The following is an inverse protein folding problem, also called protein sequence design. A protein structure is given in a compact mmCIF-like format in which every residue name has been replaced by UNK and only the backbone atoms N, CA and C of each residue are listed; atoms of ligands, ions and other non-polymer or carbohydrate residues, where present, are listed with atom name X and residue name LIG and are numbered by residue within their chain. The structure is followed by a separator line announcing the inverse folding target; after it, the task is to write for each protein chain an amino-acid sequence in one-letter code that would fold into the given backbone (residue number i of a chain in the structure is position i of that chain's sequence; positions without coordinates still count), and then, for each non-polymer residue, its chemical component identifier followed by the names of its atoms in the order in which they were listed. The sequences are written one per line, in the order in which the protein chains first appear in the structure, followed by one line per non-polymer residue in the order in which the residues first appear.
data_IF_412289481871
#
_entry.id   IF_412289481871
#
_cell.length_a   1.000
_cell.length_b   1.000
_cell.length_c   1.000
_cell.angle_alpha   90.00
_cell.angle_beta   90.00
_cell.angle_gamma   90.00
#
_symmetry.space_group_name_H-M   'P 1'
#
loop_
_entity.id
_entity.type
_entity.pdbx_description
1 polymer ?
#
# COMPACT_ATOMS: atom_id res chain seq x y z
N UNK A 1 -10.35 -13.75 5.04
CA UNK A 1 -9.36 -13.58 5.42
C UNK A 1 -8.03 -14.47 4.54
N UNK A 2 -7.10 -13.52 3.93
CA UNK A 2 -6.05 -14.41 3.30
C UNK A 2 -4.21 -14.08 3.75
N UNK A 3 -3.81 -14.30 3.99
CA UNK A 3 -2.49 -14.35 4.48
C UNK A 3 -2.51 -12.99 5.55
N UNK A 4 -3.41 -13.07 6.08
CA UNK A 4 -3.53 -11.80 7.27
C UNK A 4 -4.26 -12.14 8.21
N UNK A 5 -3.17 -12.20 9.43
CA UNK A 5 -3.12 -12.07 10.51
C UNK A 5 -4.36 -10.82 11.40
N UNK A 6 -5.21 -10.79 10.92
CA UNK A 6 -6.31 -9.27 11.31
C UNK A 6 -6.28 -9.08 12.55
N UNK A 7 -6.55 -10.43 13.49
CA UNK A 7 -6.47 -10.08 15.18
C UNK A 7 -5.13 -9.23 15.63
N UNK A 8 -4.04 -9.75 15.45
CA UNK A 8 -3.07 -8.69 15.51
C UNK A 8 -2.38 -7.91 14.45
N UNK A 9 -2.43 -7.61 13.71
CA UNK A 9 -2.21 -6.26 12.97
C UNK A 9 -3.00 -5.61 12.35
N UNK A 10 -4.41 -5.92 12.59
CA UNK A 10 -5.52 -4.74 12.40
C UNK A 10 -6.73 -5.24 13.64
N UNK A 11 -6.10 -4.58 14.66
CA UNK A 11 -6.90 -5.69 16.07
C UNK A 11 -8.14 -4.61 16.32
N UNK A 12 -8.93 -3.47 15.50
CA UNK A 12 -9.49 -2.46 15.26
C UNK A 12 -10.77 -3.15 14.32
N UNK A 13 -10.05 -3.59 13.38
CA UNK A 13 -10.95 -3.81 11.83
C UNK A 13 -11.43 -5.48 12.55
N UNK A 14 -10.63 -6.27 13.28
CA UNK A 14 -10.51 -7.95 13.64
C UNK A 14 -12.06 -7.91 14.71
N UNK A 15 -12.02 -6.45 15.74
CA UNK A 15 -13.13 -6.60 16.59
C UNK A 15 -14.40 -5.84 15.93
N UNK A 16 -14.36 -5.17 15.02
CA UNK A 16 -15.39 -4.97 14.48
C UNK A 16 -15.84 -5.73 13.31
N UNK A 17 -15.31 -6.96 12.75
CA UNK A 17 -15.68 -7.54 12.38
C UNK A 17 -16.46 -8.63 13.24
N UNK A 18 -15.79 -9.05 14.31
CA UNK A 18 -16.31 -10.20 15.16
C UNK A 18 -17.61 -10.03 16.10
N UNK A 19 -17.82 -8.54 16.02
CA UNK A 19 -18.68 -7.70 16.63
C UNK A 19 -20.17 -7.65 15.38
N UNK A 20 -19.40 -7.77 14.52
CA UNK A 20 -20.34 -8.01 12.99
C UNK A 20 -21.12 -9.24 12.51
N UNK A 21 -20.18 -10.23 12.94
CA UNK A 21 -20.23 -11.59 13.28
C UNK A 21 -21.20 -11.99 13.94
N UNK A 22 -21.28 -11.53 14.98
CA UNK A 22 -21.81 -11.65 16.57
C UNK A 22 -23.37 -11.10 16.33
N UNK A 23 -23.25 -10.15 15.68
CA UNK A 23 -25.18 -9.07 15.35
C UNK A 23 -25.49 -9.73 14.46
N UNK A 24 -25.06 -10.99 13.48
CA UNK A 24 -25.20 -11.00 11.54
C UNK A 24 -24.85 -12.94 11.62
N UNK A 25 -25.50 -13.83 12.48
CA UNK A 25 -24.90 -15.02 12.30
C UNK A 25 -24.70 -15.81 10.92
N UNK A 26 -25.15 -15.35 10.08
CA UNK A 26 -25.33 -15.77 8.44
C UNK A 26 -23.73 -14.90 8.18
N UNK A 27 -22.94 -14.45 8.86
CA UNK A 27 -21.93 -13.67 8.35
C UNK A 27 -20.81 -14.87 8.69
N UNK A 28 -19.97 -14.86 7.29
CA UNK A 28 -19.35 -16.27 7.13
C UNK A 28 -18.29 -15.89 7.11
N UNK A 29 -17.02 -16.19 7.93
CA UNK A 29 -15.90 -16.40 8.11
C UNK A 29 -14.64 -17.52 7.91
N UNK A 30 -14.11 -16.73 6.47
CA UNK A 30 -12.90 -17.78 5.95
C UNK A 30 -11.66 -17.51 6.20
N UNK A 31 -10.96 -17.96 7.08
CA UNK A 31 -8.91 -17.64 7.31
C UNK A 31 -8.47 -18.85 6.56
N UNK A 32 -7.56 -18.36 5.36
CA UNK A 32 -6.78 -18.91 4.54
C UNK A 32 -5.07 -18.77 5.10
N UNK A 33 -4.42 -19.31 5.94
CA UNK A 33 -3.44 -19.39 6.59
C UNK A 33 -3.00 -20.75 6.78
N UNK A 34 -1.41 -20.31 6.26
CA UNK A 34 -0.47 -22.05 6.50
C UNK A 34 -0.87 -22.00 8.33
N UNK A 35 -0.98 -21.31 8.90
CA UNK A 35 -1.24 -21.14 10.53
C UNK A 35 -2.53 -20.95 11.18
N UNK A 36 -2.90 -21.81 12.21
CA UNK A 36 -4.21 -21.40 12.67
C UNK A 36 -3.65 -19.88 13.65
N UNK A 37 -3.85 -19.04 12.80
CA UNK A 37 -3.48 -17.53 13.90
C UNK A 37 -4.91 -17.40 14.79
N UNK A 38 -4.94 -16.46 15.78
CA UNK A 38 -5.73 -15.60 16.73
C UNK A 38 -7.08 -15.32 15.74
N UNK A 39 -6.63 -14.95 14.55
CA UNK A 39 -7.98 -14.47 13.40
C UNK A 39 -9.00 -15.79 12.85
N UNK A 40 -8.31 -17.00 13.66
CA UNK A 40 -9.21 -18.21 13.29
C UNK A 40 -10.26 -18.39 14.44
N UNK A 41 -10.10 -17.17 15.55
CA UNK A 41 -10.97 -17.49 16.85
C UNK A 41 -12.31 -17.48 16.24
N UNK A 42 -12.63 -16.65 15.25
CA UNK A 42 -14.41 -16.77 14.98
C UNK A 42 -14.03 -17.05 13.27
N UNK A 43 -13.49 -17.31 13.20
CA UNK A 43 -13.49 -18.56 12.07
C UNK A 43 -14.53 -19.33 11.66
N UNK A 44 -15.49 -19.82 10.34
CA UNK A 44 -16.36 -20.87 10.28
C UNK A 44 -15.45 -21.78 9.81
N UNK A 45 -14.56 -21.48 8.73
CA UNK A 45 -13.31 -22.35 7.89
C UNK A 45 -12.36 -22.16 7.90
N UNK A 46 -11.25 -22.91 8.60
CA UNK A 46 -9.38 -22.37 8.39
C UNK A 46 -9.23 -23.32 7.15
N UNK A 47 -8.40 -22.69 6.09
CA UNK A 47 -8.16 -22.92 5.30
C UNK A 47 -6.40 -23.15 5.21
N UNK A 48 -5.63 -24.67 5.80
CA UNK A 48 -4.79 -24.22 6.44
C UNK A 48 -3.59 -24.70 5.25
N UNK A 49 -3.49 -23.83 4.55
CA UNK A 49 -3.14 -23.60 2.66
C UNK A 49 -1.38 -23.62 2.72
N UNK A 50 -0.86 -24.90 1.78
CA UNK A 50 1.21 -24.84 2.34
C UNK A 50 1.23 -23.17 1.86
N UNK A 51 2.41 -23.06 2.03
CA UNK A 51 2.63 -21.69 2.24
C UNK A 51 3.07 -21.73 0.04
N UNK A 52 2.77 -20.77 -0.16
CA UNK A 52 2.55 -20.25 -1.47
C UNK A 52 1.46 -20.91 -2.15
N UNK A 53 0.94 -21.67 -2.31
CA UNK A 53 -0.23 -22.10 -2.57
C UNK A 53 -1.40 -21.21 -2.95
N UNK A 54 -1.31 -20.45 -2.69
CA UNK A 54 -2.64 -19.09 -3.01
C UNK A 54 -3.18 -19.08 -4.30
N UNK A 55 -1.61 -19.02 -5.10
CA UNK A 55 -2.25 -19.22 -6.83
C UNK A 55 -2.91 -20.47 -7.17
N UNK A 56 -2.78 -21.64 -6.40
CA UNK A 56 -3.39 -22.70 -6.96
C UNK A 56 -4.72 -22.81 -6.24
N UNK A 57 -5.06 -22.31 -5.15
CA UNK A 57 -6.11 -22.01 -4.50
C UNK A 57 -7.44 -20.98 -5.22
N UNK A 58 -7.02 -20.07 -5.61
CA UNK A 58 -7.64 -19.01 -6.30
C UNK A 58 -7.84 -19.16 -7.95
N UNK A 59 -7.06 -20.00 -8.58
CA UNK A 59 -7.11 -20.79 -10.00
C UNK A 59 -8.24 -21.59 -9.52
N UNK A 60 -8.18 -22.78 -8.80
CA UNK A 60 -9.29 -23.30 -8.91
C UNK A 60 -10.88 -22.88 -8.14
N UNK A 61 -10.53 -21.70 -7.79
CA UNK A 61 -11.82 -21.16 -7.50
C UNK A 61 -12.31 -20.41 -9.01
N UNK A 62 -11.14 -19.76 -9.72
CA UNK A 62 -11.49 -19.01 -11.08
C UNK A 62 -12.36 -20.39 -11.79
N UNK A 63 -11.24 -21.81 -11.83
CA UNK A 63 -11.46 -22.99 -13.03
C UNK A 63 -14.04 -23.05 -12.21
N UNK A 64 -13.67 -23.17 -10.85
CA UNK A 64 -14.39 -23.49 -10.65
C UNK A 64 -16.03 -22.24 -10.78
N UNK A 65 -15.99 -21.04 -10.92
CA UNK A 65 -16.10 -20.28 -11.18
C UNK A 65 -17.17 -20.04 -12.58
N UNK A 66 -16.40 -20.60 -13.67
CA UNK A 66 -16.39 -20.75 -14.97
C UNK A 66 -17.32 -21.70 -15.48
N UNK A 67 -16.85 -23.24 -14.66
CA UNK A 67 -17.47 -24.23 -14.90
C UNK A 67 -18.67 -24.38 -14.52
N UNK A 68 -18.98 -23.74 -13.14
CA UNK A 68 -20.37 -23.56 -12.61
C UNK A 68 -21.29 -22.48 -12.89
N UNK A 69 -21.23 -21.79 -14.47
CA UNK A 69 -21.32 -20.53 -14.70
C UNK A 69 -22.31 -19.72 -13.77
N UNK A 70 -20.71 -18.90 -12.49
CA UNK A 70 -21.25 -17.81 -12.02
C UNK A 70 -20.31 -16.35 -12.55
N UNK A 71 -20.19 -16.48 -13.79
CA UNK A 71 -19.54 -15.88 -14.56
C UNK A 71 -20.61 -13.97 -14.55
N UNK A 72 -20.28 -12.88 -14.19
CA UNK A 72 -21.21 -11.76 -15.21
C UNK A 72 -20.35 -11.72 -16.03
N UNK A 73 -21.08 -11.86 -17.40
CA UNK A 73 -20.78 -11.73 -18.66
C UNK A 73 -20.82 -10.48 -18.85
N UNK A 74 -21.89 -9.41 -18.22
CA UNK A 74 -22.03 -8.17 -18.52
C UNK A 74 -20.94 -7.88 -17.78
N UNK A 75 -20.28 -7.43 -16.77
CA UNK A 75 -18.73 -7.31 -16.74
C UNK A 75 -17.82 -7.65 -17.29
N UNK A 76 -18.05 -9.04 -17.47
CA UNK A 76 -16.60 -9.84 -17.86
C UNK A 76 -16.65 -9.01 -19.52
N UNK A 77 -17.27 -7.73 -20.59
CA UNK A 77 -17.18 -7.26 -21.01
C UNK A 77 -16.10 -5.87 -21.48
N UNK A 78 -15.82 -5.52 -19.67
CA UNK A 78 -15.00 -4.51 -19.13
C UNK A 78 -13.70 -4.91 -19.13
N UNK A 79 -13.56 -6.45 -19.25
CA UNK A 79 -12.33 -7.37 -18.99
C UNK A 79 -11.70 -7.71 -20.05
N UNK A 80 -10.20 -7.62 -20.28
CA UNK A 80 -8.88 -8.08 -21.12
C UNK A 80 -8.42 -9.12 -20.67
N UNK A 81 -8.30 -10.02 -21.68
CA UNK A 81 -7.20 -11.25 -21.24
C UNK A 81 -7.84 -12.34 -20.42
N UNK A 82 -9.65 -12.24 -20.39
CA UNK A 82 -10.24 -13.19 -19.54
C UNK A 82 -10.14 -14.84 -20.10
N UNK A 83 -9.84 -14.81 -21.57
CA UNK A 83 -9.72 -16.11 -21.39
C UNK A 83 -8.72 -16.68 -21.23
N UNK A 84 -7.15 -16.22 -21.26
CA UNK A 84 -6.31 -16.15 -20.70
C UNK A 84 -6.03 -16.36 -19.42
N UNK A 85 -6.73 -15.66 -18.78
CA UNK A 85 -6.80 -16.48 -17.36
C UNK A 85 -7.65 -17.56 -16.96
N UNK A 86 -8.88 -17.92 -17.47
CA UNK A 86 -9.17 -19.21 -17.92
C UNK A 86 -8.80 -20.18 -17.58
N UNK A 87 -7.78 -20.04 -18.72
CA UNK A 87 -6.77 -21.13 -19.52
C UNK A 87 -5.91 -21.41 -18.34
N UNK A 88 -5.25 -20.49 -17.64
CA UNK A 88 -4.74 -21.13 -16.98
C UNK A 88 -5.00 -21.15 -15.69
N UNK A 89 -6.10 -20.91 -15.33
CA UNK A 89 -6.89 -21.42 -14.23
C UNK A 89 -7.40 -23.07 -14.20
N UNK A 90 -7.18 -23.18 -15.34
CA UNK A 90 -7.88 -24.50 -15.69
C UNK A 90 -6.61 -25.69 -15.65
N UNK A 91 -5.55 -24.92 -16.26
CA UNK A 91 -4.39 -25.93 -16.21
C UNK A 91 -3.68 -25.69 -14.86
N UNK A 92 -3.92 -25.10 -13.82
CA UNK A 92 -4.06 -25.02 -12.55
C UNK A 92 -4.02 -26.31 -11.71
N UNK A 93 -2.63 -26.81 -11.14
CA UNK A 93 -3.04 -28.02 -10.23
C UNK A 93 -3.57 -27.75 -9.05
N UNK A 94 -4.69 -27.84 -8.55
CA UNK A 94 -5.56 -27.42 -7.32
C UNK A 94 -4.71 -28.32 -5.84
N UNK A 95 -4.39 -29.51 -6.16
CA UNK A 95 -3.30 -30.05 -5.07
C UNK A 95 -2.17 -29.00 -4.28
N UNK A 96 -1.48 -28.07 -5.19
CA UNK A 96 -0.65 -27.69 -4.75
C UNK A 96 -1.02 -26.50 -3.79
N UNK A 97 -2.24 -26.48 -3.50
CA UNK A 97 -3.05 -25.47 -2.52
C UNK A 97 -2.69 -26.32 -1.02
N UNK A 98 -2.61 -27.66 -1.20
CA UNK A 98 -2.23 -28.55 0.14
C UNK A 98 -3.23 -28.54 0.82
N UNK A 99 -4.59 -28.41 0.58
CA UNK A 99 -6.02 -28.66 0.98
C UNK A 99 -6.16 -30.12 0.94
N UNK A 100 -7.17 -30.59 1.74
CA UNK A 100 -8.04 -31.67 1.62
C UNK A 100 -9.19 -31.68 0.46
N UNK A 101 -9.14 -32.61 0.04
CA UNK A 101 -10.70 -32.17 -0.96
C UNK A 101 -11.59 -32.03 -0.71
N UNK A 102 -12.48 -32.12 0.62
CA UNK A 102 -13.18 -31.68 1.47
C UNK A 102 -13.17 -30.12 1.44
N UNK A 103 -11.90 -30.01 2.02
CA UNK A 103 -11.79 -28.10 2.47
C UNK A 103 -11.89 -27.66 1.58
N UNK A 104 -11.13 -27.87 0.36
CA UNK A 104 -11.36 -27.23 -1.12
C UNK A 104 -12.59 -26.95 -1.72
N UNK A 105 -13.41 -28.49 -1.39
CA UNK A 105 -14.60 -27.75 -2.17
C UNK A 105 -15.80 -27.40 -0.78
N UNK A 106 -15.30 -27.28 0.31
CA UNK A 106 -16.18 -26.23 1.21
C UNK A 106 -16.10 -24.64 0.69
N UNK A 107 -14.49 -24.75 0.12
CA UNK A 107 -14.59 -23.20 0.39
C UNK A 107 -14.99 -22.41 -0.87
N UNK A 108 -15.19 -23.49 -2.16
CA UNK A 108 -15.77 -23.24 -3.50
C UNK A 108 -16.76 -23.07 -3.56
N UNK A 109 -17.70 -23.96 -2.86
CA UNK A 109 -19.40 -23.67 -2.61
C UNK A 109 -19.55 -22.85 -2.11
N UNK A 110 -19.20 -22.50 -0.68
CA UNK A 110 -19.08 -21.32 0.01
C UNK A 110 -19.22 -19.95 -0.58
N UNK A 111 -17.82 -19.22 -1.42
CA UNK A 111 -17.17 -18.45 -2.01
C UNK A 111 -18.72 -18.37 -3.28
N UNK A 112 -18.81 -19.11 -4.04
CA UNK A 112 -19.60 -19.50 -5.21
C UNK A 112 -20.86 -19.45 -4.72
N UNK A 113 -21.43 -19.74 -3.51
CA UNK A 113 -22.69 -20.01 -3.48
C UNK A 113 -23.46 -17.99 -2.92
N UNK A 114 -22.09 -16.97 -2.08
CA UNK A 114 -22.63 -16.15 -1.56
C UNK A 114 -22.17 -15.50 -2.25
N UNK A 115 -23.16 -14.25 -2.58
CA UNK A 115 -23.18 -13.09 -3.47
C UNK A 115 -22.33 -12.00 -2.60
N UNK A 116 -22.23 -11.73 -1.81
CA UNK A 116 -21.92 -10.88 -0.99
C UNK A 116 -20.34 -10.95 -0.44
N UNK A 117 -19.14 -11.31 -1.24
CA UNK A 117 -17.80 -11.33 -0.96
C UNK A 117 -16.94 -10.64 -0.85
N UNK A 118 -16.23 -10.20 0.38
CA UNK A 118 -15.10 -9.67 0.55
C UNK A 118 -14.09 -10.48 0.54
N UNK A 119 -13.01 -10.26 -0.56
CA UNK A 119 -11.29 -11.27 0.10
C UNK A 119 -10.44 -9.63 0.55
N UNK A 120 -10.13 -10.14 1.83
CA UNK A 120 -9.39 -9.19 2.73
C UNK A 120 -8.16 -9.77 2.76
N UNK A 121 -7.20 -9.44 2.23
CA UNK A 121 -5.28 -9.62 2.15
C UNK A 121 -4.45 -9.02 2.49
N UNK A 122 -3.42 -9.73 3.03
CA UNK A 122 -2.08 -8.87 3.73
C UNK A 122 -1.26 -9.26 3.30
N UNK A 123 -0.02 -9.12 4.41
CA UNK A 123 1.68 -9.48 3.84
C UNK A 123 2.00 -11.14 3.41
N UNK A 124 0.97 -11.99 4.03
CA UNK A 124 0.99 -13.48 2.97
C UNK A 124 1.21 -13.42 1.72
N UNK A 125 0.56 -12.83 1.52
CA UNK A 125 0.27 -12.13 -0.03
C UNK A 125 0.89 -11.34 -0.92
N UNK A 126 0.93 -10.38 -0.06
CA UNK A 126 1.92 -9.14 -0.73
C UNK A 126 3.11 -9.14 -0.85
N UNK A 127 3.89 -9.63 0.34
CA UNK A 127 5.32 -9.83 0.48
C UNK A 127 5.62 -11.26 0.24
N UNK A 128 5.60 -11.70 -1.72
CA UNK A 128 5.79 -12.86 -1.84
C UNK A 128 6.58 -12.62 -2.71
N UNK A 129 7.73 -13.70 -3.64
CA UNK A 129 8.63 -13.54 -4.65
C UNK A 129 7.11 -13.55 -5.54
N UNK A 130 5.97 -13.92 -5.60
CA UNK A 130 5.01 -14.02 -6.27
C UNK A 130 3.79 -12.97 -6.10
N UNK A 131 3.90 -12.11 -5.44
CA UNK A 131 2.75 -11.78 -4.20
C UNK A 131 1.91 -10.36 -5.38
N UNK A 132 2.14 -10.22 -6.96
CA UNK A 132 1.47 -9.49 -7.90
C UNK A 132 0.54 -10.62 -8.54
N UNK A 133 1.00 -11.92 -8.77
CA UNK A 133 0.45 -12.99 -9.47
C UNK A 133 -0.67 -13.83 -8.16
N UNK A 134 -0.48 -13.31 -7.09
CA UNK A 134 -1.54 -14.12 -5.76
C UNK A 134 -2.30 -13.37 -6.46
N UNK A 135 -1.99 -12.08 -5.86
CA UNK A 135 -3.46 -10.28 -6.40
C UNK A 135 -4.04 -10.42 -7.16
N UNK A 136 -3.43 -11.04 -8.57
CA UNK A 136 -4.17 -10.91 -9.83
C UNK A 136 -5.05 -12.17 -9.40
N UNK A 137 -4.09 -13.68 -9.24
CA UNK A 137 -5.61 -14.54 -8.76
C UNK A 137 -6.73 -14.41 -8.05
N UNK A 138 -6.37 -14.09 -6.96
CA UNK A 138 -7.97 -13.19 -6.39
C UNK A 138 -8.41 -12.22 -7.14
N UNK A 139 -7.93 -11.24 -7.78
CA UNK A 139 -8.66 -10.14 -8.20
C UNK A 139 -9.57 -11.11 -9.61
N UNK A 140 -9.07 -11.68 -10.31
CA UNK A 140 -9.48 -11.97 -11.53
C UNK A 140 -10.63 -13.17 -11.13
N UNK A 141 -11.00 -13.67 -9.69
CA UNK A 141 -12.16 -14.35 -9.28
C UNK A 141 -13.48 -13.45 -8.80
N UNK A 142 -12.87 -12.30 -8.58
CA UNK A 142 -13.92 -10.79 -8.46
C UNK A 142 -14.29 -10.37 -9.73
N UNK A 143 -13.59 -10.41 -10.75
CA UNK A 143 -13.64 -9.61 -12.18
C UNK A 143 -14.94 -10.93 -12.81
N UNK A 144 -14.35 -12.05 -12.59
CA UNK A 144 -15.27 -12.67 -13.38
C UNK A 144 -17.01 -12.88 -12.86
N UNK A 145 -16.95 -12.33 -11.53
CA UNK A 145 -17.83 -12.11 -10.93
C UNK A 145 -18.83 -10.88 -10.94
N UNK A 146 -17.98 -9.98 -11.68
CA UNK A 146 -18.67 -8.50 -11.41
C UNK A 146 -18.86 -8.18 -10.08
N UNK A 147 -17.70 -8.72 -8.96
CA UNK A 147 -17.94 -8.01 -7.12
C UNK A 147 -16.87 -7.11 -7.57
N UNK A 148 -16.46 -5.99 -8.41
CA UNK A 148 -16.12 -4.86 -8.38
C UNK A 148 -16.43 -3.50 -7.77
N UNK A 149 -16.37 -2.45 -7.33
CA UNK A 149 -17.03 -1.05 -7.14
C UNK A 149 -18.40 -1.57 -6.52
N UNK A 150 -18.75 -2.86 -5.81
CA UNK A 150 -20.24 -3.05 -5.53
C UNK A 150 -20.11 -2.72 -3.50
N UNK A 151 -20.80 -2.10 -3.18
CA UNK A 151 -20.98 -2.59 -1.60
C UNK A 151 -21.02 -4.11 -1.29
N UNK A 152 -20.36 -3.75 -0.24
CA UNK A 152 -19.70 -5.56 0.70
C UNK A 152 -19.73 -6.20 -0.51
N UNK A 153 -18.75 -6.02 -1.30
CA UNK A 153 -18.17 -7.09 -2.12
C UNK A 153 -16.72 -6.18 -2.94
N UNK A 154 -15.57 -7.48 -3.47
CA UNK A 154 -14.59 -6.93 -4.01
C UNK A 154 -13.23 -8.09 -2.78
N UNK A 155 -12.23 -7.25 -3.63
CA UNK A 155 -10.66 -7.48 -2.98
C UNK A 155 -10.44 -6.21 -1.94
N UNK A 156 -9.84 -6.63 -1.00
CA UNK A 156 -9.25 -5.13 -0.22
C UNK A 156 -8.29 -5.44 0.26
N UNK A 157 -7.25 -5.06 -0.27
CA UNK A 157 -5.72 -5.28 0.59
C UNK A 157 -5.50 -4.59 1.94
N UNK A 158 -5.56 -5.18 2.68
CA UNK A 158 -4.72 -4.25 4.33
C UNK A 158 -3.94 -4.50 4.71
N UNK A 159 -2.36 -3.30 4.85
CA UNK A 159 -1.13 -3.37 4.99
C UNK A 159 -0.37 -3.26 6.63
N UNK A 160 -0.08 -3.90 6.59
CA UNK A 160 0.51 -3.73 8.19
C UNK A 160 1.16 -2.57 8.73
N UNK A 161 2.02 -1.95 7.50
CA UNK A 161 2.52 -0.40 7.81
C UNK A 161 1.63 0.78 7.53
N UNK A 162 1.29 1.36 8.59
CA UNK A 162 0.39 2.78 9.30
C UNK A 162 0.71 3.72 7.53
N UNK A 163 0.00 4.10 7.19
CA UNK A 163 -0.11 4.92 6.32
C UNK A 163 0.90 4.70 5.27
N UNK A 164 0.74 3.24 4.75
CA UNK A 164 1.05 3.19 3.41
C UNK A 164 0.79 3.95 2.07
N UNK A 165 -1.13 4.14 1.91
CA UNK A 165 -1.36 4.66 1.27
C UNK A 165 -0.60 6.37 1.25
N UNK A 166 -0.81 6.88 2.03
CA UNK A 166 -0.10 8.66 2.13
C UNK A 166 1.49 7.90 1.60
N UNK A 167 2.31 7.16 1.92
CA UNK A 167 3.37 6.64 1.40
C UNK A 167 3.38 6.97 0.06
N UNK A 168 2.42 6.09 -1.08
CA UNK A 168 2.33 6.12 -2.00
C UNK A 168 1.79 7.46 -3.16
N UNK A 169 0.84 8.48 -2.13
CA UNK A 169 0.23 9.09 -2.53
C UNK A 169 1.19 11.08 -2.69
N UNK A 170 2.18 10.84 -1.84
CA UNK A 170 3.58 11.64 -1.85
C UNK A 170 4.73 11.24 -2.62
N UNK A 171 4.52 10.12 -3.38
CA UNK A 171 5.34 9.58 -4.28
C UNK A 171 6.72 8.69 -3.57
N UNK A 172 6.32 8.03 -2.12
CA UNK A 172 7.69 7.46 -1.56
C UNK A 172 7.88 6.01 -2.13
N UNK A 173 8.27 5.74 -3.50
CA UNK A 173 8.61 4.60 -3.99
C UNK A 173 9.50 5.06 -5.55
N UNK A 174 10.11 3.96 -5.70
CA UNK A 174 11.35 4.20 -6.63
C UNK A 174 11.08 4.51 -8.03
N UNK A 175 9.64 4.14 -8.39
CA UNK A 175 9.54 4.12 -9.65
C UNK A 175 7.93 5.37 -9.82
N UNK A 176 7.90 6.12 -8.96
CA UNK A 176 6.48 6.59 -9.01
C UNK A 176 7.11 8.58 -8.59
N UNK A 177 6.26 9.60 -8.82
CA UNK A 177 6.76 10.95 -8.55
C UNK A 177 5.08 10.97 -7.49
N UNK A 178 5.18 12.30 -6.99
CA UNK A 178 4.13 12.65 -6.01
C UNK A 178 3.06 12.45 -6.97
N UNK A 179 1.38 12.14 -6.06
CA UNK A 179 0.19 12.39 -6.31
C UNK A 179 -0.08 11.16 -7.32
N UNK A 180 0.79 9.72 -7.37
CA UNK A 180 0.25 8.69 -8.30
C UNK A 180 0.82 9.18 -9.48
N UNK A 181 1.50 9.82 -9.71
CA UNK A 181 2.09 10.22 -11.25
C UNK A 181 3.25 9.29 -11.23
N UNK A 182 3.26 9.00 -13.10
CA UNK A 182 4.69 8.13 -13.20
C UNK A 182 5.70 8.87 -13.80
N UNK A 183 6.49 8.46 -13.20
CA UNK A 183 8.20 9.20 -13.57
C UNK A 183 8.86 8.57 -14.60
N UNK A 184 8.69 7.94 -15.49
CA UNK A 184 8.49 7.62 -16.83
C UNK A 184 7.57 8.68 -18.02
N UNK A 185 6.73 8.58 -17.52
CA UNK A 185 5.67 9.99 -18.24
C UNK A 185 6.56 11.03 -18.50
N UNK A 186 7.00 11.70 -19.57
CA UNK A 186 7.57 13.19 -19.77
C UNK A 186 6.12 14.03 -19.50
N UNK A 187 5.03 14.02 -19.67
CA UNK A 187 3.91 15.21 -18.98
C UNK A 187 4.16 15.18 -17.60
N UNK A 188 3.84 13.81 -16.91
CA UNK A 188 4.01 13.62 -15.49
C UNK A 188 5.56 14.70 -15.09
N UNK A 189 5.97 14.36 -15.38
CA UNK A 189 7.87 15.18 -15.23
C UNK A 189 7.33 16.55 -15.34
N UNK A 190 7.22 17.00 -16.75
CA UNK A 190 7.27 18.40 -16.64
C UNK A 190 6.16 19.32 -15.52
N UNK A 191 5.12 18.65 -15.40
CA UNK A 191 4.17 18.92 -14.45
C UNK A 191 4.43 19.38 -13.09
N UNK A 192 5.35 18.13 -12.40
CA UNK A 192 5.70 18.45 -11.24
C UNK A 192 7.40 19.27 -11.39
N UNK A 193 7.72 18.99 -12.56
CA UNK A 193 9.36 19.87 -12.27
C UNK A 193 8.55 21.21 -12.63
N UNK A 194 7.41 21.71 -13.29
CA UNK A 194 7.23 23.23 -13.09
C UNK A 194 6.88 23.58 -11.76
N UNK A 195 5.58 22.81 -10.98
CA UNK A 195 5.40 23.32 -9.92
C UNK A 195 5.90 23.09 -8.92
N UNK A 196 7.09 22.49 -8.68
CA UNK A 196 8.37 22.41 -7.63
C UNK A 196 9.58 23.74 -8.35
N UNK A 197 9.27 24.15 -9.63
CA UNK A 197 10.38 24.75 -9.87
C UNK A 197 11.99 24.28 -10.15
N UNK A 198 11.68 22.95 -10.30
CA UNK A 198 12.89 21.90 -9.94
C UNK A 198 13.86 22.15 -11.46
N UNK A 199 15.06 22.33 -10.99
CA UNK A 199 15.87 22.14 -12.15
C UNK A 199 16.01 21.04 -12.91
N UNK A 200 16.02 19.68 -11.88
CA UNK A 200 16.45 18.98 -12.36
C UNK A 200 14.86 17.62 -12.09
N UNK A 201 14.63 16.43 -12.92
CA UNK A 201 13.57 15.30 -12.04
C UNK A 201 14.30 14.21 -12.88
N UNK A 202 14.44 12.86 -11.79
CA UNK A 202 14.70 11.95 -12.29
C UNK A 202 13.89 11.17 -14.01
N UNK A 203 14.33 10.76 -14.72
CA UNK A 203 13.86 10.33 -15.94
C UNK A 203 13.36 8.80 -16.15
N UNK A 204 13.61 8.05 -14.88
CA UNK A 204 13.83 6.64 -15.04
C UNK A 204 13.59 6.51 -13.40
N UNK A 205 13.02 5.30 -12.84
CA UNK A 205 12.68 4.77 -11.62
C UNK A 205 14.40 4.31 -10.95
N UNK A 206 14.22 4.90 -9.73
CA UNK A 206 15.29 4.43 -9.06
C UNK A 206 15.80 2.96 -8.52
N UNK A 207 16.55 2.52 -8.26
CA UNK A 207 16.87 0.85 -7.78
C UNK A 207 15.86 0.83 -6.68
N UNK A 208 15.23 -0.48 -6.54
CA UNK A 208 14.32 -1.42 -5.81
C UNK A 208 15.92 -1.42 -4.78
N UNK A 209 14.91 -1.90 -3.31
CA UNK A 209 15.53 -2.00 -2.21
C UNK A 209 16.64 -2.76 -1.94
N UNK A 210 16.93 -4.42 -2.60
CA UNK A 210 17.50 -5.61 -2.58
C UNK A 210 18.40 -4.41 -3.61
N UNK A 211 18.42 -4.35 -5.05
CA UNK A 211 19.41 -3.67 -6.01
C UNK A 211 20.06 -2.47 -5.27
N UNK A 212 19.59 -1.80 -4.59
CA UNK A 212 20.00 -0.73 -4.08
C UNK A 212 21.38 -0.94 -2.91
N UNK A 213 21.03 -1.87 -1.95
CA UNK A 213 21.97 -2.11 -0.94
C UNK A 213 23.37 -3.18 -2.04
N UNK A 214 22.83 -3.80 -2.75
CA UNK A 214 23.72 -4.23 -3.75
C UNK A 214 24.73 -3.41 -4.27
N UNK A 215 24.15 -2.36 -4.70
CA UNK A 215 24.99 -1.37 -5.35
C UNK A 215 25.77 -0.32 -4.27
N UNK A 216 25.56 -0.65 -3.06
CA UNK A 216 25.69 0.00 -2.01
C UNK A 216 27.48 -0.62 -1.78
N UNK A 217 26.91 -2.43 -1.71
CA UNK A 217 28.04 -3.07 -1.38
C UNK A 217 29.49 -3.23 -2.35
N UNK A 218 28.75 -3.06 -4.02
CA UNK A 218 29.54 -2.68 -5.13
C UNK A 218 30.03 -1.13 -5.00
N UNK A 219 30.06 -0.83 -4.38
CA UNK A 219 30.62 0.72 -4.45
C UNK A 219 29.99 2.18 -5.31
N UNK A 220 29.08 1.43 -6.04
CA UNK A 220 28.11 2.50 -6.92
C UNK A 220 27.65 3.42 -6.27
N UNK A 221 26.57 3.49 -4.91
CA UNK A 221 26.55 4.34 -4.34
C UNK A 221 27.26 4.29 -2.88
N UNK A 222 27.60 5.70 -2.92
CA UNK A 222 29.03 6.41 -2.13
C UNK A 222 28.42 6.88 -0.67
N UNK A 223 26.93 6.69 -0.58
CA UNK A 223 26.27 7.75 0.47
C UNK A 223 24.87 7.17 0.58
N UNK A 224 24.47 6.76 1.48
CA UNK A 224 23.21 6.45 2.28
C UNK A 224 22.35 7.01 2.81
N UNK A 225 20.76 7.38 2.86
CA UNK A 225 20.14 8.06 3.90
C UNK A 225 19.09 7.32 4.20
N UNK A 226 19.11 7.08 5.29
CA UNK A 226 17.98 5.61 5.82
C UNK A 226 17.17 6.34 6.91
N UNK A 227 15.57 6.12 6.54
CA UNK A 227 14.51 6.84 7.32
C UNK A 227 13.72 5.92 7.52
N UNK A 228 14.12 5.51 8.90
CA UNK A 228 12.60 5.06 10.17
C UNK A 228 12.60 3.47 9.86
N UNK A 229 13.59 2.73 9.34
CA UNK A 229 13.72 1.50 9.05
C UNK A 229 14.88 0.88 8.96
N UNK A 230 15.01 -0.86 9.56
CA UNK A 230 15.87 -1.42 9.88
C UNK A 230 16.64 -2.54 8.88
N UNK A 231 16.98 -1.95 7.45
CA UNK A 231 17.17 -2.75 6.98
C UNK A 231 18.24 -3.90 7.26
N UNK A 232 19.02 -4.00 7.92
CA UNK A 232 19.91 -5.19 8.36
C UNK A 232 19.12 -6.14 9.35
N UNK A 233 17.99 -5.99 9.53
CA UNK A 233 16.91 -6.57 10.45
C UNK A 233 16.01 -7.37 8.92
N UNK A 234 15.82 -5.92 8.38
CA UNK A 234 14.53 -6.42 7.44
C UNK A 234 14.62 -6.68 6.02
N UNK A 235 15.79 -6.47 5.39
CA UNK A 235 15.86 -7.18 4.10
C UNK A 235 16.15 -8.38 4.06
N UNK A 236 15.74 -9.00 2.95
CA UNK A 236 17.09 -10.39 2.37
C UNK A 236 18.21 -10.32 2.35
N UNK A 237 19.05 -11.34 3.09
CA UNK A 237 20.34 -11.35 3.32
C UNK A 237 21.31 -10.54 3.87
N UNK A 238 20.82 -10.10 5.11
CA UNK A 238 20.99 -9.27 6.18
C UNK A 238 22.24 -9.17 6.31
N UNK A 239 23.02 -10.43 6.72
CA UNK A 239 24.84 -9.93 6.70
C UNK A 239 25.21 -8.99 5.28
N UNK A 240 24.76 -9.46 3.93
CA UNK A 240 25.60 -8.85 2.85
C UNK A 240 24.85 -7.24 3.01
N UNK A 241 24.20 -6.63 3.47
CA UNK A 241 23.47 -5.48 3.98
C UNK A 241 23.98 -4.55 4.77
N UNK A 242 24.79 -5.81 5.96
CA UNK A 242 25.23 -5.13 7.13
C UNK A 242 26.64 -4.56 6.78
N UNK A 243 27.45 -5.65 5.69
CA UNK A 243 28.60 -5.78 4.92
C UNK A 243 28.75 -4.40 4.05
N UNK A 244 27.76 -4.25 3.27
CA UNK A 244 27.57 -3.10 2.04
C UNK A 244 27.23 -1.56 3.11
N UNK A 245 26.80 -1.55 4.48
CA UNK A 245 26.91 -0.52 4.83
C UNK A 245 28.13 -0.41 5.55
N UNK A 246 28.83 -1.30 6.30
CA UNK A 246 29.98 -0.65 6.66
C UNK A 246 31.13 -0.18 5.91
N UNK A 247 31.17 -1.02 4.32
CA UNK A 247 31.99 -0.56 3.87
C UNK A 247 31.37 0.76 2.61
N UNK A 248 30.07 1.27 2.80
CA UNK A 248 30.00 2.20 2.32
C UNK A 248 30.52 3.38 3.00
N UNK A 249 31.15 5.02 2.16
CA UNK A 249 31.66 5.89 2.68
C UNK A 249 30.64 6.53 3.54
N UNK A 250 29.47 7.23 3.53
CA UNK A 250 28.72 8.00 4.04
C UNK A 250 27.37 7.31 4.13
N UNK A 251 27.02 6.79 5.41
CA UNK A 251 25.62 6.21 6.23
C UNK A 251 25.30 7.20 7.03
N UNK A 252 24.10 7.80 6.87
CA UNK A 252 23.00 8.97 7.59
C UNK A 252 21.64 7.62 8.08
N UNK A 253 21.61 7.64 8.62
CA UNK A 253 20.47 7.09 9.93
C UNK A 253 19.15 8.06 11.01
N UNK A 254 17.97 8.35 10.19
CA UNK A 254 17.34 9.11 10.95
C UNK A 254 16.35 8.04 11.60
N UNK A 255 16.44 8.08 12.79
CA UNK A 255 15.04 7.29 13.21
C UNK A 255 14.69 7.87 14.27
N UNK A 256 13.75 6.91 15.38
CA UNK A 256 13.42 7.11 16.81
C UNK A 256 14.56 6.42 17.68
N UNK A 257 14.85 5.33 17.36
CA UNK A 257 15.79 4.93 18.69
C UNK A 257 17.49 5.04 17.92
N UNK A 258 18.48 5.05 18.74
CA UNK A 258 19.58 4.88 18.49
C UNK A 258 20.37 3.71 18.48
N UNK A 259 19.32 2.32 19.10
CA UNK A 259 20.24 1.36 19.23
C UNK A 259 19.69 -0.01 18.42
N UNK A 260 19.53 0.58 17.04
CA UNK A 260 19.31 -0.84 15.73
C UNK A 260 20.21 -1.22 15.13
N UNK A 261 20.27 -2.41 14.69
CA UNK A 261 21.25 -3.24 13.68
C UNK A 261 21.84 -1.89 13.00
N UNK A 262 21.40 -1.15 12.28
CA UNK A 262 21.44 -0.18 11.12
C UNK A 262 22.26 0.97 11.85
N UNK A 263 21.58 1.20 13.03
CA UNK A 263 21.84 2.72 13.27
C UNK A 263 23.25 2.75 13.80
N UNK A 264 23.45 1.41 14.65
CA UNK A 264 25.04 0.85 15.03
C UNK A 264 26.13 1.39 13.67
N UNK A 265 25.59 1.09 12.47
CA UNK A 265 26.47 1.12 11.37
C UNK A 265 26.54 2.85 10.69
N UNK A 266 25.77 3.56 11.27
CA UNK A 266 25.89 4.92 11.05
C UNK A 266 26.90 5.85 11.21
N UNK A 267 27.25 6.80 10.19
CA UNK A 267 28.12 7.36 10.38
C UNK A 267 27.81 8.98 10.83
N UNK A 268 26.42 9.21 10.62
CA UNK A 268 25.44 10.38 11.35
C UNK A 268 24.37 9.63 11.74
N UNK A 269 24.01 9.84 13.05
CA UNK A 269 22.67 9.99 13.02
C UNK A 269 21.85 10.74 13.77
N UNK A 270 20.49 11.38 13.28
CA UNK A 270 19.66 12.08 13.46
C UNK A 270 18.25 11.47 13.98
N UNK A 271 18.41 12.13 15.16
CA UNK A 271 16.90 11.79 16.50
C UNK A 271 15.95 12.25 15.54
N UNK A 272 14.88 11.47 15.30
CA UNK A 272 13.53 11.89 14.34
C UNK A 272 12.38 11.44 15.86
N UNK A 273 11.56 12.95 15.63
CA UNK A 273 10.38 11.88 16.17
C UNK A 273 9.10 10.70 16.07
N UNK A 274 8.90 10.65 17.59
CA UNK A 274 7.50 9.16 17.07
C UNK A 274 6.46 9.26 16.65
N UNK A 275 5.38 8.22 16.54
CA UNK A 275 4.30 8.66 16.33
C UNK A 275 3.38 9.99 16.87
N UNK A 276 3.62 9.45 18.12
CA UNK A 276 2.97 10.40 19.17
C UNK A 276 3.20 11.77 19.38
N UNK A 277 4.65 12.36 18.84
CA UNK A 277 5.39 13.33 19.17
C UNK A 277 5.13 13.98 17.94
N UNK A 278 4.49 13.89 16.35
CA UNK A 278 4.67 14.71 15.93
C UNK A 278 2.90 14.81 14.83
N UNK A 279 3.01 15.86 14.14
CA UNK A 279 1.86 16.58 13.49
C UNK A 279 1.77 16.08 12.16
N UNK A 280 0.91 15.51 11.46
CA UNK A 280 0.76 15.29 10.02
C UNK A 280 -0.39 15.13 9.44
N UNK A 281 -0.58 14.04 8.69
CA UNK A 281 -2.06 13.38 7.95
C UNK A 281 -1.89 12.25 7.46
N UNK A 282 -2.84 11.30 7.50
CA UNK A 282 -2.09 10.24 7.16
C UNK A 282 -3.42 9.35 6.55
N UNK A 283 -3.06 8.03 6.21
CA UNK A 283 -4.17 8.07 4.68
C UNK A 283 -4.30 6.65 5.10
N UNK A 284 -5.61 5.70 5.46
CA UNK A 284 -5.98 4.61 5.71
C UNK A 284 -6.20 3.78 4.15
N UNK A 285 -6.43 2.21 4.15
CA UNK A 285 -6.84 1.40 2.76
C UNK A 285 -7.97 1.98 2.80
N UNK A 286 -8.85 2.54 2.82
CA UNK A 286 -9.63 3.17 2.30
C UNK A 286 -10.25 4.72 1.45
N UNK A 287 -8.96 5.10 1.79
CA UNK A 287 -8.31 6.72 1.14
C UNK A 287 -9.32 7.58 2.02
N UNK A 288 -8.94 7.21 3.18
CA UNK A 288 -9.66 8.50 4.51
C UNK A 288 -8.30 8.82 4.75
N UNK A 289 -8.21 9.80 4.36
CA UNK A 289 -7.31 10.70 5.06
C UNK A 289 -7.95 11.67 6.23
N UNK A 290 -6.81 11.50 7.54
CA UNK A 290 -7.08 11.89 8.83
C UNK A 290 -5.44 12.56 9.73
N UNK A 291 -6.08 13.16 10.43
CA UNK A 291 -4.95 14.32 11.15
C UNK A 291 -4.66 13.31 12.05
N UNK A 292 -3.45 13.14 12.07
CA UNK A 292 -2.27 13.03 13.39
C UNK A 292 -1.71 14.08 13.85
N UNK A 293 -2.08 14.25 15.38
CA UNK A 293 -1.56 14.80 16.38
C UNK A 293 -0.70 14.31 17.27
N UNK A 294 0.28 15.82 17.69
CA UNK A 294 1.26 15.11 18.54
C UNK A 294 0.60 15.48 20.12
N UNK A 295 0.73 14.64 20.61
CA UNK A 295 0.01 14.11 21.89
C UNK A 295 1.33 13.84 23.32
N UNK A 296 2.46 14.21 22.52
CA UNK A 296 3.97 14.06 23.70
C UNK A 296 4.70 15.14 22.79
N UNK A 297 5.86 16.20 23.63
CA UNK A 297 6.40 16.74 22.88
C UNK A 297 7.79 16.47 22.45
N UNK A 298 8.56 16.54 21.37
CA UNK A 298 9.55 15.60 20.87
C UNK A 298 10.74 15.67 22.17
N UNK A 299 11.36 14.36 22.49
CA UNK A 299 12.44 13.86 23.36
C UNK A 299 13.94 14.96 22.80
N UNK A 300 14.38 15.03 23.65
CA UNK A 300 15.71 15.53 23.72
C UNK A 300 15.85 16.42 22.45
N UNK A 301 16.59 16.35 21.29
CA UNK A 301 16.86 16.57 20.33
C UNK A 301 16.38 16.10 19.02
N UNK A 302 14.80 15.49 19.12
CA UNK A 302 14.39 14.41 17.69
C UNK A 302 13.89 16.28 17.53
N UNK A 303 13.67 15.93 15.93
CA UNK A 303 12.80 16.75 15.46
C UNK A 303 11.82 15.73 14.29
N UNK A 304 10.81 16.89 13.81
CA UNK A 304 10.27 16.09 12.97
C UNK A 304 10.58 16.35 11.28
N UNK A 305 10.00 14.77 10.64
CA UNK A 305 10.91 14.50 9.66
C UNK A 305 11.25 15.16 8.24
N UNK A 306 10.10 15.97 8.71
CA UNK A 306 9.70 17.10 7.32
C UNK A 306 11.15 18.33 7.82
N UNK A 307 11.01 18.53 8.65
CA UNK A 307 11.88 19.58 9.70
C UNK A 307 13.32 18.98 9.14
N UNK A 308 14.07 17.83 9.47
CA UNK A 308 15.12 17.76 8.86
C UNK A 308 15.80 17.56 8.00
N UNK A 309 14.38 16.86 7.38
CA UNK A 309 14.84 17.03 5.48
C UNK A 309 14.69 18.53 4.99
N UNK A 310 13.75 19.76 4.99
CA UNK A 310 14.22 20.99 5.07
C UNK A 310 15.55 21.81 5.63
N UNK A 311 15.98 21.10 6.84
CA UNK A 311 16.98 21.97 7.46
C UNK A 311 18.20 21.34 6.63
N UNK A 312 18.27 20.16 6.08
CA UNK A 312 19.64 19.55 5.13
C UNK A 312 19.17 20.20 4.04
N UNK A 313 18.09 20.40 2.86
CA UNK A 313 17.57 20.69 1.95
C UNK A 313 18.19 22.64 1.72
N UNK A 314 18.00 23.17 2.76
CA UNK A 314 18.55 24.64 3.18
C UNK A 314 19.90 24.80 3.23
N UNK A 315 20.14 23.97 3.73
CA UNK A 315 22.03 23.92 3.60
C UNK A 315 22.51 23.26 2.41
N UNK A 316 21.70 22.66 1.80
CA UNK A 316 22.42 22.34 0.21
C UNK A 316 22.14 23.20 -0.86
N UNK A 317 21.31 24.52 -0.46
CA UNK A 317 21.29 25.93 -1.16
C UNK A 317 19.67 25.80 -1.90
N UNK A 318 18.78 25.11 -1.02
CA UNK A 318 17.34 25.52 -1.56
C UNK A 318 16.38 25.87 -0.44
N UNK A 319 17.07 26.46 0.03
CA UNK A 319 16.00 27.15 1.71
C UNK A 319 14.77 28.00 0.99
N UNK A 320 14.19 28.41 0.27
CA UNK A 320 13.03 28.85 -0.85
C UNK A 320 12.34 28.00 -1.08
N UNK A 321 12.64 26.42 -1.81
CA UNK A 321 11.69 25.88 -1.94
C UNK A 321 11.46 24.35 -0.73
N UNK A 322 12.30 24.84 -0.14
CA UNK A 322 11.80 23.96 1.61
C UNK A 322 11.41 24.66 2.43
N UNK A 323 10.89 26.05 2.46
CA UNK A 323 10.74 26.77 3.48
C UNK A 323 9.73 26.99 4.01
N UNK A 324 9.01 25.92 4.50
CA UNK A 324 8.23 25.50 5.01
C UNK A 324 8.42 25.84 6.73
N UNK A 325 6.94 26.41 7.66
CA UNK A 325 7.55 26.71 8.72
C UNK A 325 6.52 25.92 9.50
N UNK A 326 5.05 25.18 9.02
CA UNK A 326 4.68 24.28 9.55
C UNK A 326 3.82 23.01 9.22
N UNK A 327 3.74 22.06 8.91
CA UNK A 327 2.62 20.82 8.65
C UNK A 327 1.39 21.09 7.51
N UNK A 328 0.83 21.97 8.33
CA UNK A 328 0.07 22.82 7.33
C UNK A 328 0.37 23.33 5.99
N UNK A 329 1.28 23.79 5.81
CA UNK A 329 1.88 24.42 4.98
C UNK A 329 2.71 23.37 4.02
N UNK A 330 2.65 22.19 4.49
CA UNK A 330 3.47 20.80 3.66
C UNK A 330 2.22 20.24 3.08
N UNK A 331 1.15 20.52 3.76
CA UNK A 331 0.14 19.79 3.56
C UNK A 331 -1.07 20.54 2.17
N UNK A 332 -0.73 21.88 2.31
CA UNK A 332 -1.26 22.99 1.80
C UNK A 332 -0.49 22.63 0.06
N UNK A 333 0.58 22.58 -0.11
CA UNK A 333 1.81 22.11 -1.20
C UNK A 333 1.26 21.33 -1.64
N UNK A 334 1.15 19.86 -1.20
CA UNK A 334 0.70 18.49 -1.20
C UNK A 334 -0.42 18.96 -2.28
N UNK A 335 -1.53 19.33 -1.54
CA UNK A 335 -2.64 19.09 -1.64
C UNK A 335 -2.94 20.11 -3.33
N UNK A 336 -2.15 21.49 -2.92
CA UNK A 336 -2.45 22.17 -4.80
C UNK A 336 -1.15 21.22 -5.96
N UNK A 337 -0.30 20.68 -5.29
CA UNK A 337 0.29 19.55 -6.39
C UNK A 337 -0.60 18.66 -6.61
N UNK A 338 -1.92 17.91 -5.88
CA UNK A 338 -2.17 17.36 -6.32
C UNK A 338 -3.56 17.11 -7.68
N UNK A 339 -3.79 19.28 -7.22
CA UNK A 339 -4.68 19.56 -8.27
C UNK A 339 -4.17 19.50 -9.36
N UNK A 340 -2.96 19.62 -9.65
CA UNK A 340 -1.93 19.94 -10.96
C UNK A 340 -1.81 18.07 -11.77
N UNK A 341 -1.54 17.18 -10.87
CA UNK A 341 -1.61 15.49 -10.80
C UNK A 341 -3.24 15.58 -11.52
N UNK A 342 -4.29 16.63 -10.86
CA UNK A 342 -5.84 15.85 -11.46
C UNK A 342 -5.94 16.41 -13.28
N UNK A 343 -4.96 16.87 -13.24
CA UNK A 343 -5.23 17.73 -14.48
C UNK A 343 -4.48 16.39 -15.35
N UNK A 344 -3.44 15.83 -14.85
CA UNK A 344 -3.05 15.11 -15.76
C UNK A 344 -3.65 13.70 -15.53
N UNK A 345 -4.61 13.66 -15.36
CA UNK A 345 -5.45 12.26 -14.94
C UNK A 345 -5.61 11.13 -13.79
N UNK A 346 -4.51 12.12 -12.71
CA UNK A 346 -4.83 10.87 -11.55
C UNK A 346 -5.99 11.11 -10.91
N UNK A 347 -6.35 10.27 -9.90
CA UNK A 347 -7.75 10.03 -9.00
C UNK A 347 -7.28 11.10 -7.90
N UNK A 348 -5.85 11.05 -7.26
CA UNK A 348 -5.78 11.37 -6.16
C UNK A 348 -5.71 12.92 -6.66
N UNK A 349 -6.59 13.70 -6.12
CA UNK A 349 -7.18 15.12 -6.25
C UNK A 349 -7.51 15.61 -4.92
N UNK A 350 -6.60 16.42 -4.04
CA UNK A 350 -7.45 16.75 -2.91
C UNK A 350 -7.02 18.70 -2.73
N UNK A 351 -7.34 18.75 -3.87
CA UNK A 351 -6.74 20.63 -4.17
C UNK A 351 -8.42 21.52 -3.25
N UNK A 352 -9.09 21.18 -3.23
CA UNK A 352 -9.93 21.80 -2.26
C UNK A 352 -9.38 22.02 -0.99
N UNK A 353 -8.17 21.33 -0.51
CA UNK A 353 -7.56 21.81 0.54
C UNK A 353 -6.21 22.89 0.33
N UNK A 354 -5.97 23.26 -0.51
CA UNK A 354 -4.49 23.74 -1.66
C UNK A 354 -4.82 25.32 -0.38
N UNK A 355 -5.39 25.87 -0.11
CA UNK A 355 -5.30 27.15 0.74
C UNK A 355 -5.79 26.88 1.81
N UNK A 356 -5.52 25.78 2.71
CA UNK A 356 -6.00 25.39 4.30
C UNK A 356 -4.46 26.12 4.94
N UNK A 357 -5.38 27.10 6.26
CA UNK A 357 -4.32 27.89 6.68
C UNK A 357 -4.00 26.61 8.39
N UNK A 358 -3.10 27.19 8.63
CA UNK A 358 -2.76 26.35 10.16
C UNK A 358 -4.40 25.94 11.15
N UNK A 359 -5.08 26.98 11.19
CA UNK A 359 -6.75 26.66 11.97
C UNK A 359 -7.33 25.65 11.17
N UNK A 360 -7.40 25.95 10.33
CA UNK A 360 -8.49 24.97 9.46
C UNK A 360 -7.58 23.53 9.26
N UNK A 361 -6.35 23.69 8.82
CA UNK A 361 -5.80 21.95 8.85
C UNK A 361 -5.55 21.61 10.69
N UNK A 362 -5.81 22.56 10.87
CA UNK A 362 -5.82 22.10 12.61
C UNK A 362 -7.20 21.08 13.15
N UNK A 363 -8.30 21.81 12.37
CA UNK A 363 -9.76 21.04 12.67
C UNK A 363 -10.09 20.30 11.68
N UNK A 364 -9.32 20.02 10.36
CA UNK A 364 -9.58 19.17 9.54
C UNK A 364 -9.92 18.11 10.39
N UNK A 365 -11.47 17.56 9.60
CA UNK A 365 -11.97 16.60 9.80
C UNK A 365 -11.66 15.63 9.09
N UNK A 366 -11.83 14.19 9.51
CA UNK A 366 -11.14 12.96 8.55
C UNK A 366 -12.00 13.14 7.21
N UNK A 367 -11.35 13.08 5.61
CA UNK A 367 -12.07 13.22 4.63
C UNK A 367 -11.41 11.90 3.84
N UNK A 368 -12.31 11.49 2.83
CA UNK A 368 -11.84 10.50 2.44
C UNK A 368 -11.40 10.90 0.57
N UNK A 369 -10.33 10.64 -0.58
CA UNK A 369 -9.88 11.43 -1.33
C UNK A 369 -10.93 10.63 -2.71
N UNK A 370 -11.24 11.51 -3.69
CA UNK A 370 -10.77 12.81 -4.03
C UNK A 370 -11.41 13.65 -3.44
N UNK A 371 -10.63 14.76 -3.24
CA UNK A 371 -11.86 16.01 -2.76
C UNK A 371 -11.24 17.20 -3.07
N UNK A 372 -11.93 17.56 -4.65
CA UNK A 372 -12.07 18.65 -5.42
C UNK A 372 -13.23 19.07 -5.74
N UNK A 373 -13.62 20.21 -6.49
CA UNK A 373 -14.72 20.60 -7.01
C UNK A 373 -15.45 20.04 -7.66
N UNK A 374 -14.83 18.66 -8.32
CA UNK A 374 -15.71 17.63 -9.41
C UNK A 374 -16.39 16.57 -8.57
N UNK A 375 -15.52 16.02 -7.48
CA UNK A 375 -15.70 14.65 -7.04
C UNK A 375 -15.54 14.88 -5.63
N UNK A 376 -16.17 14.38 -4.42
CA UNK A 376 -16.10 14.02 -2.82
C UNK A 376 -15.64 13.03 -2.88
N UNK A 377 -14.78 11.88 -2.68
CA UNK A 377 -14.70 10.17 -2.26
C UNK A 377 -15.39 9.46 -3.35
N UNK A 378 -15.82 8.61 -2.84
CA UNK A 378 -16.89 7.66 -3.85
C UNK A 378 -16.27 6.30 -4.20
N UNK A 379 -16.95 5.45 -4.82
CA UNK A 379 -16.26 4.27 -5.12
C UNK A 379 -15.68 4.54 -6.54
N UNK A 380 -14.51 3.64 -6.60
CA UNK A 380 -13.50 3.41 -7.66
C UNK A 380 -13.96 2.05 -8.68
N UNK A 381 -14.33 1.73 -9.80
CA UNK A 381 -14.13 0.79 -10.69
C UNK A 381 -15.51 0.37 -10.80
N UNK A 382 -16.71 0.96 -10.59
CA UNK A 382 -18.53 0.51 -10.03
C UNK A 382 -18.54 0.35 -11.84
N UNK A 383 -17.87 1.53 -12.39
CA UNK A 383 -18.55 1.95 -13.51
C UNK A 383 -17.84 0.77 -15.58
N UNK A 384 -16.80 -0.26 -14.44
CA UNK A 384 -16.05 -0.90 -15.41
C UNK A 384 -15.22 -0.26 -16.36
N UNK A 385 -14.38 1.04 -15.86
CA UNK A 385 -13.31 1.31 -16.25
C UNK A 385 -12.15 1.59 -15.16
N UNK A 386 -11.08 1.25 -15.63
CA UNK A 386 -10.11 0.87 -15.44
C UNK A 386 -8.76 1.90 -15.68
N UNK A 387 -7.81 2.13 -14.72
CA UNK A 387 -6.35 2.56 -15.26
C UNK A 387 -5.23 1.82 -16.08
N UNK A 388 -5.86 1.61 -17.00
CA UNK A 388 -5.07 0.61 -17.75
C UNK A 388 -5.06 1.38 -19.73
N UNK A 389 -4.17 0.83 -20.53
CA UNK A 389 -4.06 1.89 -21.41
C UNK A 389 -5.71 1.56 -22.57
N UNK A 390 -6.03 0.12 -22.50
CA UNK A 390 -7.58 0.34 -23.08
C UNK A 390 -9.06 0.20 -22.06
N UNK A 391 -8.63 1.05 -20.88
CA UNK A 391 -9.97 1.08 -19.79
C UNK A 391 -10.46 0.07 -19.26
N UNK A 392 -9.89 -1.15 -19.67
CA UNK A 392 -10.58 -2.25 -19.11
C UNK A 392 -9.63 -3.02 -18.24
N UNK A 393 -10.33 -4.07 -17.30
CA UNK A 393 -9.18 -5.00 -16.21
C UNK A 393 -8.72 -5.83 -16.44
#
# INVERSE_FOLDING_TARGET
LVGSNLAWCHPVLYQRLAAAKAARPGLRVVVVDPRRTASCDIADLHLAIAPGGDIALFNALLARIEAGGHIDHSFLRNISGAKTAFAAARASDPAEAGLSAFDLAAFLDLWTGTEKVVTVYSQGVNQSAFGTDKVNAILNCHLATGRIGRPGMGPFSVTGQPNAMGGREVGGLANMLACHLEIENPAHRAAVQGFWGSPAIPQKPGLKAVDMFRAVGDGRIKAIWIIHTNPVVSMPEADLVAKALQSCPFVVVQDVTADTDTARLAHVLLPATAWGEKSGTVTNSERRISRQRAVLPAPGQARDDWRILADVAGRMGWPEAFGWDSTAEVFAEHAALSGVAGQQGSDFDISDHAGIDAMGYDALPPFAWPANSRRKGGRFFGAGRFHTPDGKG
#
